data_IF_729720327323
#
_entry.id   IF_729720327323
#
_cell.length_a   1.000
_cell.length_b   1.000
_cell.length_c   1.000
_cell.angle_alpha   90.00
_cell.angle_beta   90.00
_cell.angle_gamma   90.00
#
_symmetry.space_group_name_H-M   'P 1'
#
loop_
_entity.id
_entity.type
_entity.pdbx_description
1 polymer ?
#
# COMPACT_ATOMS: atom_id res chain seq x y z
N UNK A 1 -16.97 23.69 -31.66
CA UNK A 1 -16.45 22.23 -31.42
C UNK A 1 -16.03 21.80 -30.10
N UNK A 2 -15.19 22.34 -29.38
CA UNK A 2 -15.04 21.60 -27.81
C UNK A 2 -16.39 21.52 -27.05
N UNK A 3 -17.74 22.37 -27.47
CA UNK A 3 -19.18 22.25 -26.62
C UNK A 3 -19.47 20.74 -26.84
N UNK A 4 -19.73 20.44 -28.61
CA UNK A 4 -20.28 19.52 -29.16
C UNK A 4 -19.79 18.31 -28.46
N UNK A 5 -18.33 18.37 -28.21
CA UNK A 5 -17.71 17.38 -27.91
C UNK A 5 -18.11 17.20 -26.36
N UNK A 6 -17.95 17.95 -25.38
CA UNK A 6 -18.84 17.53 -24.37
C UNK A 6 -20.13 16.94 -24.28
N UNK A 7 -21.24 17.37 -25.00
CA UNK A 7 -22.51 17.37 -25.44
C UNK A 7 -22.35 15.56 -25.32
N UNK A 8 -21.11 15.25 -26.53
CA UNK A 8 -21.34 14.23 -26.86
C UNK A 8 -20.93 12.88 -25.95
N UNK A 9 -19.56 13.39 -25.16
CA UNK A 9 -19.78 12.07 -23.95
C UNK A 9 -20.35 12.28 -22.76
N UNK A 10 -21.51 13.37 -22.70
CA UNK A 10 -22.14 13.25 -21.94
C UNK A 10 -23.51 12.62 -22.13
N UNK A 11 -23.91 12.13 -23.32
CA UNK A 11 -24.72 10.94 -24.05
C UNK A 11 -24.88 9.68 -23.35
N UNK A 12 -23.28 9.16 -23.38
CA UNK A 12 -23.01 7.66 -22.95
C UNK A 12 -22.64 7.82 -21.81
N UNK A 13 -23.13 8.93 -20.72
CA UNK A 13 -23.22 8.43 -18.88
C UNK A 13 -24.44 8.22 -18.49
N UNK A 14 -24.20 7.16 -17.08
CA UNK A 14 -24.69 6.54 -16.59
C UNK A 14 -25.35 7.54 -15.37
N UNK A 15 -25.86 9.12 -15.68
CA UNK A 15 -25.98 9.97 -14.84
C UNK A 15 -27.36 10.03 -14.11
N UNK A 16 -27.23 9.95 -12.67
CA UNK A 16 -28.31 10.55 -12.19
C UNK A 16 -29.39 11.98 -12.78
N UNK A 17 -30.36 12.41 -12.74
CA UNK A 17 -30.86 13.54 -13.01
C UNK A 17 -30.08 14.55 -12.39
N UNK A 18 -29.82 14.63 -11.17
CA UNK A 18 -29.40 15.48 -10.43
C UNK A 18 -28.09 16.10 -10.99
N UNK A 19 -27.27 15.18 -11.69
CA UNK A 19 -25.70 15.14 -12.12
C UNK A 19 -26.30 15.78 -13.57
N UNK A 20 -27.30 15.32 -14.41
CA UNK A 20 -27.43 15.93 -15.35
C UNK A 20 -27.82 17.12 -15.22
N UNK A 21 -28.82 17.67 -14.74
CA UNK A 21 -29.18 18.92 -14.69
C UNK A 21 -28.22 19.76 -14.09
N UNK A 22 -26.78 19.69 -13.02
CA UNK A 22 -26.13 20.35 -12.85
C UNK A 22 -24.66 20.03 -14.17
N UNK A 23 -24.92 19.31 -14.84
CA UNK A 23 -23.95 19.48 -16.02
C UNK A 23 -24.67 20.69 -17.14
N UNK A 24 -25.93 20.43 -17.25
CA UNK A 24 -26.59 21.08 -18.07
C UNK A 24 -26.34 22.63 -18.04
N UNK A 25 -26.92 23.00 -16.51
CA UNK A 25 -26.83 24.28 -16.08
C UNK A 25 -24.97 25.13 -16.66
N UNK A 26 -24.26 24.45 -15.91
CA UNK A 26 -22.77 24.53 -15.96
C UNK A 26 -22.29 24.39 -17.19
N UNK A 27 -22.82 23.77 -18.28
CA UNK A 27 -22.77 24.15 -19.82
C UNK A 27 -22.97 25.12 -20.25
N UNK A 28 -24.22 25.40 -20.02
CA UNK A 28 -25.00 26.68 -20.66
C UNK A 28 -24.30 27.97 -19.98
N UNK A 29 -23.68 28.03 -18.77
CA UNK A 29 -22.69 29.15 -18.39
C UNK A 29 -21.52 28.83 -19.03
N UNK A 30 -20.69 28.00 -19.37
CA UNK A 30 -20.05 27.71 -20.76
C UNK A 30 -19.72 28.78 -21.71
N UNK A 31 -21.45 28.33 -22.26
CA UNK A 31 -21.55 29.09 -23.71
C UNK A 31 -21.54 30.27 -23.43
N UNK A 32 -22.15 30.64 -22.85
CA UNK A 32 -22.09 32.50 -22.52
C UNK A 32 -20.63 32.95 -21.56
N UNK A 33 -20.13 32.38 -21.45
CA UNK A 33 -18.52 32.86 -21.42
C UNK A 33 -17.70 32.97 -22.05
N UNK A 34 -16.45 34.30 -22.37
CA UNK A 34 -15.93 34.28 -23.28
C UNK A 34 -14.79 33.09 -23.09
N UNK A 35 -14.87 32.89 -24.38
CA UNK A 35 -13.35 31.76 -24.46
C UNK A 35 -12.21 32.21 -24.25
N UNK A 36 -11.73 33.49 -24.03
CA UNK A 36 -10.55 34.26 -24.13
C UNK A 36 -10.53 34.70 -22.26
N UNK A 37 -11.50 34.54 -21.71
CA UNK A 37 -11.54 34.83 -19.98
C UNK A 37 -11.17 33.27 -19.21
N UNK A 38 -10.10 33.66 -18.23
CA UNK A 38 -9.69 32.69 -17.40
C UNK A 38 -10.83 32.00 -16.98
N UNK A 39 -11.69 32.50 -16.56
CA UNK A 39 -13.47 31.64 -16.01
C UNK A 39 -13.76 30.41 -16.97
N UNK A 40 -13.30 30.50 -18.67
CA UNK A 40 -13.59 29.24 -19.49
C UNK A 40 -13.23 28.25 -18.73
N UNK A 41 -11.40 28.64 -19.20
CA UNK A 41 -10.66 27.23 -18.32
C UNK A 41 -11.44 26.69 -17.21
N UNK A 42 -11.29 27.56 -16.39
CA UNK A 42 -11.95 27.06 -14.83
C UNK A 42 -13.00 26.25 -14.79
N UNK A 43 -14.09 26.69 -15.72
CA UNK A 43 -15.58 26.25 -16.24
C UNK A 43 -15.38 24.74 -17.08
N UNK A 44 -14.84 25.16 -17.35
CA UNK A 44 -14.30 23.73 -18.75
C UNK A 44 -13.58 22.94 -17.75
N UNK A 45 -12.59 22.98 -16.72
CA UNK A 45 -12.05 21.74 -16.07
C UNK A 45 -13.10 21.21 -15.29
N UNK A 46 -14.12 21.81 -14.66
CA UNK A 46 -14.78 21.55 -13.87
C UNK A 46 -15.50 20.47 -14.54
N UNK A 47 -16.33 20.99 -15.91
CA UNK A 47 -16.98 19.44 -16.92
C UNK A 47 -16.38 18.93 -16.98
N UNK A 48 -15.25 18.98 -17.32
CA UNK A 48 -14.29 17.90 -18.06
C UNK A 48 -14.26 16.35 -16.73
N UNK A 49 -13.74 17.17 -15.35
CA UNK A 49 -13.73 16.23 -14.08
C UNK A 49 -15.26 15.79 -13.89
N UNK A 50 -16.33 16.64 -14.34
CA UNK A 50 -17.54 16.03 -13.96
C UNK A 50 -17.89 15.12 -14.98
N UNK A 51 -17.37 14.34 -16.38
CA UNK A 51 -17.51 13.68 -17.49
C UNK A 51 -16.61 12.32 -17.15
N UNK A 52 -15.18 12.76 -16.60
CA UNK A 52 -14.24 11.82 -16.15
C UNK A 52 -14.51 10.87 -14.83
N UNK A 53 -15.25 11.33 -14.36
CA UNK A 53 -15.83 11.18 -13.04
C UNK A 53 -16.70 9.77 -13.00
N UNK A 54 -16.80 8.72 -12.48
CA UNK A 54 -17.45 6.82 -13.01
C UNK A 54 -18.63 7.35 -12.00
N UNK A 55 -19.43 7.71 -12.38
CA UNK A 55 -20.41 7.89 -11.70
C UNK A 55 -21.57 7.00 -11.87
N UNK A 56 -22.03 6.27 -11.23
CA UNK A 56 -22.89 4.76 -11.28
C UNK A 56 -21.63 3.94 -12.61
N UNK A 57 -20.89 3.86 -12.33
CA UNK A 57 -19.93 3.04 -12.84
C UNK A 57 -19.80 2.02 -12.21
N UNK A 58 -19.93 1.04 -11.95
CA UNK A 58 -19.66 -0.35 -10.71
C UNK A 58 -19.17 -1.84 -11.44
N UNK A 59 -17.92 -1.87 -11.34
CA UNK A 59 -17.21 -3.34 -11.48
C UNK A 59 -18.26 -4.74 -10.53
N UNK A 60 -18.57 -5.80 -11.41
CA UNK A 60 -19.38 -6.80 -11.20
C UNK A 60 -18.39 -7.61 -9.96
N UNK A 61 -18.90 -7.54 -9.08
CA UNK A 61 -18.19 -8.43 -7.67
C UNK A 61 -18.39 -10.21 -8.01
N UNK A 62 -17.27 -10.25 -7.50
CA UNK A 62 -16.75 -12.11 -7.93
C UNK A 62 -16.51 -12.91 -6.33
N UNK A 63 -17.24 -12.64 -5.33
CA UNK A 63 -17.70 -13.84 -3.97
C UNK A 63 -17.54 -15.06 -3.94
N UNK A 64 -16.26 -15.46 -5.11
CA UNK A 64 -15.89 -16.68 -4.83
C UNK A 64 -15.01 -16.95 -3.84
N UNK A 65 -15.24 -17.11 -2.70
CA UNK A 65 -14.28 -17.43 -1.87
C UNK A 65 -13.27 -18.39 -1.84
N UNK A 66 -13.19 -19.79 -2.61
CA UNK A 66 -12.43 -20.47 -3.22
C UNK A 66 -11.48 -20.21 -4.02
N UNK A 67 -11.94 -18.85 -4.99
CA UNK A 67 -10.69 -18.53 -5.81
C UNK A 67 -9.91 -17.35 -5.07
N UNK A 68 -10.86 -16.89 -4.50
CA UNK A 68 -9.90 -16.08 -3.36
C UNK A 68 -8.99 -16.43 -2.45
N UNK A 69 -9.08 -17.85 -1.85
CA UNK A 69 -8.11 -18.20 -1.23
C UNK A 69 -7.03 -18.65 -2.16
N UNK A 70 -7.17 -18.96 -3.12
CA UNK A 70 -6.10 -19.37 -4.30
C UNK A 70 -5.09 -18.25 -4.89
N UNK A 71 -6.13 -17.37 -4.89
CA UNK A 71 -4.90 -15.83 -5.07
C UNK A 71 -4.33 -15.73 -3.95
N UNK A 72 -4.71 -15.73 -2.97
CA UNK A 72 -4.20 -15.01 -1.39
C UNK A 72 -2.79 -16.24 -1.30
N UNK A 73 -3.11 -17.63 -1.50
CA UNK A 73 -2.14 -18.65 -1.02
C UNK A 73 -0.98 -18.48 -2.79
N UNK A 74 -1.45 -18.49 -3.57
CA UNK A 74 -0.32 -18.05 -5.09
C UNK A 74 0.06 -17.00 -4.79
N UNK A 75 -0.15 -15.67 -4.18
CA UNK A 75 0.30 -14.29 -4.46
C UNK A 75 1.05 -14.30 -3.25
N UNK A 76 1.04 -14.84 -1.56
CA UNK A 76 1.72 -14.64 -0.44
C UNK A 76 2.02 -15.86 -0.27
N UNK A 77 3.24 -15.95 0.29
CA UNK A 77 3.48 -17.07 0.77
C UNK A 77 3.71 -17.23 2.56
N UNK A 78 3.21 -18.09 2.90
CA UNK A 78 2.89 -17.78 4.37
C UNK A 78 1.63 -16.88 4.94
N UNK A 79 1.50 -16.54 6.12
CA UNK A 79 0.58 -15.22 6.54
C UNK A 79 -1.09 -16.27 6.74
N UNK A 80 -0.91 -17.52 7.61
CA UNK A 80 -1.99 -17.89 7.17
C UNK A 80 -3.21 -17.70 8.20
N UNK A 81 -3.14 -17.17 9.01
CA UNK A 81 -3.70 -16.60 10.19
C UNK A 81 -4.31 -15.19 9.51
N UNK A 82 -3.61 -14.39 8.70
CA UNK A 82 -3.82 -13.02 8.17
C UNK A 82 -4.84 -13.67 6.48
N UNK A 83 -4.42 -14.41 5.88
CA UNK A 83 -5.72 -15.26 5.17
C UNK A 83 -6.88 -16.02 5.53
N UNK A 84 -6.84 -16.42 6.42
CA UNK A 84 -8.28 -16.77 7.54
C UNK A 84 -9.03 -15.71 7.59
N UNK A 85 -8.34 -14.73 8.26
CA UNK A 85 -9.04 -13.56 8.42
C UNK A 85 -9.68 -12.82 7.18
N UNK A 86 -8.78 -12.67 6.60
CA UNK A 86 -9.43 -12.10 5.05
C UNK A 86 -10.39 -12.86 4.30
N UNK A 87 -10.40 -14.24 4.22
CA UNK A 87 -11.70 -15.01 3.96
C UNK A 87 -12.71 -14.81 4.67
N UNK A 88 -12.74 -14.60 6.09
CA UNK A 88 -13.84 -15.03 6.84
C UNK A 88 -14.44 -13.50 6.57
N UNK A 89 -13.43 -12.41 6.65
CA UNK A 89 -14.14 -10.96 6.08
C UNK A 89 -14.77 -11.11 5.05
N UNK A 90 -14.48 -11.61 4.09
CA UNK A 90 -15.33 -11.58 2.51
C UNK A 90 -16.58 -12.54 2.91
N UNK A 91 -16.35 -13.06 3.23
CA UNK A 91 -17.29 -14.05 3.72
C UNK A 91 -18.67 -13.07 4.22
N UNK A 92 -18.68 -12.94 5.20
CA UNK A 92 -19.27 -11.71 6.24
C UNK A 92 -19.68 -10.98 4.81
N UNK A 93 -18.57 -9.74 3.85
CA UNK A 93 -19.63 -8.74 2.86
C UNK A 93 -20.98 -9.90 1.87
N UNK A 94 -20.08 -11.24 2.01
CA UNK A 94 -20.76 -12.02 0.56
C UNK A 94 -22.27 -12.08 1.21
N UNK A 95 -22.54 -12.51 2.48
CA UNK A 95 -23.64 -12.83 3.12
C UNK A 95 -24.91 -11.84 3.55
N UNK A 96 -24.19 -10.34 3.83
CA UNK A 96 -24.55 -9.51 4.41
C UNK A 96 -24.86 -8.37 2.68
N UNK A 97 -24.52 -8.53 1.61
CA UNK A 97 -24.51 -7.84 0.44
C UNK A 97 -24.86 -6.55 0.44
N UNK A 98 -23.40 -6.01 1.81
CA UNK A 98 -23.39 -4.82 1.64
C UNK A 98 -22.04 -4.08 2.45
N UNK A 99 -21.75 -3.24 1.65
CA UNK A 99 -20.16 -2.61 2.62
C UNK A 99 -19.99 -1.89 3.97
N UNK A 100 -20.62 -2.21 4.78
CA UNK A 100 -20.96 -1.39 6.26
C UNK A 100 -20.31 -2.49 6.88
N UNK A 101 -19.36 -3.50 6.71
CA UNK A 101 -18.81 -3.96 8.12
C UNK A 101 -17.53 -2.73 7.99
N UNK A 102 -17.02 -3.34 8.98
CA UNK A 102 -15.97 -2.37 9.70
C UNK A 102 -14.71 -2.58 8.71
N UNK A 103 -13.79 -1.50 8.50
CA UNK A 103 -12.64 -1.23 7.70
C UNK A 103 -11.66 -2.59 8.00
N UNK A 104 -11.02 -2.86 6.70
CA UNK A 104 -9.56 -3.92 7.17
C UNK A 104 -8.67 -3.02 7.68
N UNK A 105 -7.79 -2.85 8.55
CA UNK A 105 -6.51 -2.43 9.04
C UNK A 105 -5.83 -3.99 9.16
N UNK A 106 -4.96 -3.34 8.14
CA UNK A 106 -3.81 -4.50 8.49
C UNK A 106 -2.51 -3.57 9.00
N UNK A 107 -2.25 -4.20 10.08
CA UNK A 107 -1.10 -3.47 11.12
C UNK A 107 0.04 -4.53 10.80
N UNK A 108 1.32 -4.09 10.84
CA UNK A 108 2.61 -4.22 11.54
C UNK A 108 3.76 -3.63 10.85
N UNK A 109 4.95 -4.39 10.63
CA UNK A 109 6.51 -3.67 10.60
C UNK A 109 6.45 -3.21 9.02
N UNK A 110 6.99 -2.55 8.30
CA UNK A 110 7.17 -2.33 7.08
C UNK A 110 7.82 -3.61 6.25
N UNK A 111 7.41 -3.59 5.10
CA UNK A 111 8.12 -4.73 4.15
C UNK A 111 7.47 -5.54 4.28
N UNK A 112 6.07 -5.81 5.27
CA UNK A 112 5.94 -7.23 5.09
C UNK A 112 4.54 -7.33 4.05
N UNK A 113 4.06 -6.71 3.10
CA UNK A 113 3.27 -7.18 1.80
C UNK A 113 1.75 -6.88 2.51
N UNK A 114 1.63 -5.51 3.31
CA UNK A 114 0.28 -4.97 3.70
C UNK A 114 -0.49 -4.71 2.16
N UNK A 115 -0.10 -3.83 1.73
CA UNK A 115 -0.16 -3.13 0.62
C UNK A 115 -0.83 -4.25 -0.48
N UNK A 116 0.32 -4.85 -0.71
CA UNK A 116 0.14 -6.46 -1.25
C UNK A 116 -1.35 -6.98 -1.45
N UNK A 117 -1.78 -7.31 0.11
CA UNK A 117 -2.50 -8.02 0.07
C UNK A 117 -4.18 -7.11 -0.35
N UNK A 118 -4.01 -5.67 -0.18
CA UNK A 118 -4.91 -5.25 -0.39
C UNK A 118 -4.92 -5.61 -2.40
N UNK A 119 -4.14 -5.68 -2.93
CA UNK A 119 -4.27 -5.62 -4.34
C UNK A 119 -4.46 -6.99 -4.70
N UNK A 120 -3.85 -8.09 -3.56
CA UNK A 120 -4.86 -9.27 -3.93
C UNK A 120 -6.01 -9.46 -3.68
N UNK A 121 -6.35 -8.69 -2.61
CA UNK A 121 -8.34 -8.82 -2.77
C UNK A 121 -8.99 -8.25 -3.63
N UNK A 122 -8.54 -7.28 -4.20
CA UNK A 122 -9.23 -6.67 -5.34
C UNK A 122 -9.29 -7.15 -6.32
N UNK A 123 -7.96 -8.19 -7.00
CA UNK A 123 -8.36 -9.48 -8.52
C UNK A 123 -9.04 -10.22 -7.63
N UNK A 124 -9.39 -10.66 -6.20
CA UNK A 124 -10.25 -11.93 -6.14
C UNK A 124 -11.46 -11.27 -5.85
N UNK A 125 -11.78 -10.04 -6.08
CA UNK A 125 -13.01 -9.29 -5.99
C UNK A 125 -13.45 -8.95 -7.48
N UNK A 126 -12.72 -9.62 -7.99
CA UNK A 126 -13.04 -8.91 -9.48
C UNK A 126 -12.93 -7.17 -9.42
N UNK A 127 -12.60 -6.72 -8.66
CA UNK A 127 -12.47 -4.91 -8.51
C UNK A 127 -11.12 -4.48 -8.82
N UNK A 128 -11.67 -2.98 -9.50
CA UNK A 128 -10.00 -2.02 -9.61
C UNK A 128 -9.66 -2.03 -8.65
N UNK A 129 -7.88 -1.48 -8.91
CA UNK A 129 -7.22 -0.93 -7.24
C UNK A 129 -7.12 -0.07 -7.57
N UNK A 130 -7.21 0.74 -6.02
CA UNK A 130 -7.02 2.72 -6.63
C UNK A 130 -5.77 2.45 -4.70
N UNK A 131 -5.07 3.43 -4.76
CA UNK A 131 -4.16 3.73 -3.73
C UNK A 131 -4.17 4.71 -3.10
N UNK A 132 -4.28 5.53 -2.09
CA UNK A 132 -3.51 6.70 -1.65
C UNK A 132 -2.69 6.84 -0.33
N UNK A 133 -1.47 7.39 -0.90
CA UNK A 133 -0.53 7.16 0.64
C UNK A 133 -1.44 8.62 1.65
N UNK A 134 -1.28 8.11 2.82
CA UNK A 134 -1.86 9.15 3.89
C UNK A 134 -0.63 9.96 4.55
N UNK A 135 0.33 9.28 4.08
CA UNK A 135 1.76 9.58 4.98
C UNK A 135 2.66 11.45 4.47
N UNK A 136 2.08 12.05 5.03
CA UNK A 136 2.49 13.46 4.73
C UNK A 136 1.35 14.43 4.66
N UNK A 137 -0.03 14.09 4.61
CA UNK A 137 -1.08 15.00 4.15
C UNK A 137 -1.79 15.87 5.82
N UNK A 138 -1.47 16.94 5.48
CA UNK A 138 -1.70 17.97 6.25
C UNK A 138 -3.07 19.03 6.24
N UNK A 139 -2.95 18.69 4.75
CA UNK A 139 -4.28 19.73 4.64
C UNK A 139 -5.68 19.32 4.38
N UNK A 140 -6.71 19.75 4.85
CA UNK A 140 -8.04 18.87 4.39
C UNK A 140 -8.42 18.76 2.86
N UNK A 141 -8.54 20.08 2.25
CA UNK A 141 -8.41 20.06 1.11
C UNK A 141 -7.64 19.12 0.04
N UNK A 142 -6.74 18.57 0.53
CA UNK A 142 -6.54 17.42 -0.40
C UNK A 142 -6.85 16.52 -0.14
N UNK A 143 -7.96 15.90 0.42
CA UNK A 143 -9.02 15.11 0.72
C UNK A 143 -10.06 15.51 0.18
N UNK A 144 -10.44 16.84 0.65
CA UNK A 144 -11.88 17.02 0.51
C UNK A 144 -11.84 17.87 -1.10
N UNK A 145 -10.74 18.31 -1.08
CA UNK A 145 -10.90 19.66 -2.87
C UNK A 145 -10.66 20.35 -2.03
N UNK A 146 -10.21 21.58 -3.64
CA UNK A 146 -10.38 23.02 -3.48
C UNK A 146 -11.09 23.54 -3.84
N UNK A 147 -11.75 24.48 -3.21
CA UNK A 147 -12.82 25.56 -3.88
C UNK A 147 -12.32 25.77 -5.92
N UNK A 148 -13.53 25.56 -6.51
CA UNK A 148 -13.45 25.33 -7.57
C UNK A 148 -12.90 26.95 -8.28
N UNK A 149 -13.34 28.36 -7.57
CA UNK A 149 -13.08 29.46 -7.89
C UNK A 149 -11.86 29.64 -7.99
N UNK A 150 -10.62 28.78 -7.44
CA UNK A 150 -8.86 29.23 -7.73
C UNK A 150 -8.49 28.65 -8.69
N UNK A 151 -7.55 29.30 -9.33
CA UNK A 151 -6.91 28.56 -10.03
C UNK A 151 -5.80 27.36 -10.53
N UNK A 152 -6.59 26.70 -11.10
CA UNK A 152 -5.36 25.46 -10.46
C UNK A 152 -6.15 24.45 -10.06
N UNK A 153 -7.58 25.28 -9.48
CA UNK A 153 -8.40 23.80 -8.08
C UNK A 153 -8.63 22.59 -9.00
N UNK A 154 -8.86 21.12 -8.38
CA UNK A 154 -8.95 19.78 -8.19
C UNK A 154 -9.79 19.24 -7.44
N UNK A 155 -10.35 17.99 -7.94
CA UNK A 155 -10.87 17.67 -6.79
C UNK A 155 -9.95 16.82 -5.47
N UNK A 156 -10.28 16.30 -4.32
CA UNK A 156 -9.99 15.64 -3.78
C UNK A 156 -9.33 14.71 -4.14
N UNK A 157 -8.28 14.13 -3.50
CA UNK A 157 -7.44 12.93 -4.00
C UNK A 157 -8.40 11.52 -4.19
N UNK A 158 -9.16 11.41 -3.11
CA UNK A 158 -9.98 9.98 -3.14
C UNK A 158 -10.55 10.17 -4.70
N UNK A 159 -11.64 11.07 -5.00
CA UNK A 159 -11.92 11.15 -6.32
C UNK A 159 -11.25 11.55 -7.20
N UNK A 160 -10.00 11.85 -7.41
CA UNK A 160 -8.98 11.63 -8.47
C UNK A 160 -8.39 9.89 -8.61
N UNK A 161 -8.48 9.35 -7.38
CA UNK A 161 -7.78 7.83 -7.60
C UNK A 161 -9.16 7.49 -8.39
N UNK A 162 -10.86 7.36 -7.94
CA UNK A 162 -11.99 6.80 -8.48
C UNK A 162 -11.88 7.64 -9.89
N UNK A 163 -11.41 8.77 -10.58
CA UNK A 163 -11.30 8.90 -11.89
C UNK A 163 -10.20 7.88 -12.56
N UNK A 164 -8.88 7.79 -11.56
CA UNK A 164 -8.24 6.27 -12.21
C UNK A 164 -8.66 4.93 -12.47
N UNK A 165 -9.10 4.84 -11.22
CA UNK A 165 -9.68 3.46 -11.37
C UNK A 165 -11.14 3.38 -12.51
N UNK A 166 -11.94 4.47 -12.70
CA UNK A 166 -12.89 4.38 -13.71
C UNK A 166 -13.88 3.48 -13.43
N UNK A 167 -13.84 3.49 -11.99
CA UNK A 167 -14.76 2.67 -11.17
C UNK A 167 -15.48 3.14 -10.20
N UNK A 168 -16.85 3.37 -9.26
CA UNK A 168 -17.50 3.93 -7.71
C UNK A 168 -17.04 2.79 -7.49
N UNK A 169 -16.64 1.68 -7.25
CA UNK A 169 -16.71 0.16 -6.48
C UNK A 169 -15.26 -0.27 -6.23
N UNK A 170 -14.21 0.75 -6.51
CA UNK A 170 -12.64 -0.23 -5.94
C UNK A 170 -12.52 -0.64 -4.76
N UNK A 171 -11.51 -1.59 -4.48
CA UNK A 171 -10.89 -1.79 -3.55
C UNK A 171 -10.00 -0.68 -3.03
N UNK A 172 -10.10 0.21 -2.22
CA UNK A 172 -9.39 1.39 -2.27
C UNK A 172 -8.33 1.36 -0.81
N UNK A 173 -7.42 1.27 -1.05
CA UNK A 173 -6.06 1.11 -0.07
C UNK A 173 -5.25 2.52 0.36
N UNK A 174 -5.95 2.80 1.65
CA UNK A 174 -5.36 3.94 2.68
C UNK A 174 -4.01 3.64 3.21
N UNK A 175 -3.03 4.19 2.62
CA UNK A 175 -1.77 3.63 3.27
C UNK A 175 -1.15 4.38 3.99
N UNK A 176 -0.44 3.79 5.14
CA UNK A 176 0.06 4.88 5.95
C UNK A 176 -1.03 5.67 7.08
N UNK A 177 -2.11 5.51 7.10
CA UNK A 177 -3.26 5.72 7.85
C UNK A 177 -2.69 6.58 9.89
N UNK A 178 -1.66 5.54 10.16
CA UNK A 178 -0.80 6.02 11.07
C UNK A 178 -0.24 7.20 10.79
N UNK A 179 0.44 7.93 9.98
CA UNK A 179 1.23 9.13 9.73
C UNK A 179 0.31 10.74 9.35
N UNK A 180 -1.23 10.19 9.45
CA UNK A 180 -2.42 11.08 9.27
C UNK A 180 -2.15 12.23 10.05
N UNK A 181 -1.91 13.02 9.50
CA UNK A 181 -1.72 14.40 10.43
C UNK A 181 -2.79 14.99 11.30
N UNK A 182 -2.29 15.20 12.46
CA UNK A 182 -3.18 15.70 13.29
C UNK A 182 -3.80 16.81 12.84
N UNK A 183 -5.07 17.88 13.39
CA UNK A 183 -5.31 19.23 13.68
C UNK A 183 -4.28 20.09 13.07
N UNK A 184 -4.80 21.17 12.03
CA UNK A 184 -3.33 22.15 11.42
C UNK A 184 -4.10 23.55 11.46
N UNK A 185 -3.59 24.19 11.13
CA UNK A 185 -4.29 25.54 10.67
C UNK A 185 -5.01 25.34 9.48
N UNK A 186 -4.46 24.16 8.66
CA UNK A 186 -5.28 23.79 7.29
C UNK A 186 -6.63 23.46 7.55
N UNK A 187 -6.64 23.06 8.44
CA UNK A 187 -7.97 22.08 9.13
C UNK A 187 -7.86 20.67 9.30
N UNK A 188 -8.24 19.87 9.52
CA UNK A 188 -8.53 18.43 10.11
C UNK A 188 -8.46 17.44 9.34
N UNK A 189 -7.51 16.64 8.20
CA UNK A 189 -7.57 15.85 7.47
C UNK A 189 -7.56 14.17 8.31
N UNK A 190 -7.91 14.35 9.76
CA UNK A 190 -8.70 12.92 10.28
C UNK A 190 -10.50 13.35 10.15
N UNK A 191 -10.55 14.33 10.26
CA UNK A 191 -12.06 14.12 10.53
C UNK A 191 -12.71 14.35 9.15
N UNK A 192 -11.58 14.96 7.79
CA UNK A 192 -12.56 14.30 7.03
C UNK A 192 -12.05 12.66 6.33
N UNK A 193 -11.11 11.61 6.84
CA UNK A 193 -11.07 10.72 6.83
C UNK A 193 -12.40 10.23 7.50
N UNK A 194 -12.78 10.45 8.76
CA UNK A 194 -13.69 10.17 9.68
C UNK A 194 -15.32 9.46 9.06
N UNK A 195 -15.30 10.81 7.80
CA UNK A 195 -16.58 11.06 7.00
C UNK A 195 -16.45 10.20 5.65
N UNK A 196 -14.96 10.11 5.10
CA UNK A 196 -14.82 8.89 4.28
C UNK A 196 -15.09 7.39 4.25
N UNK A 197 -14.94 7.12 5.88
CA UNK A 197 -14.91 6.04 6.52
C UNK A 197 -16.35 5.59 7.16
N UNK A 198 -16.93 6.23 7.51
CA UNK A 198 -18.45 6.06 8.38
C UNK A 198 -19.58 5.91 6.80
N UNK A 199 -20.30 4.50 7.21
CA UNK A 199 -21.10 4.02 6.05
C UNK A 199 -21.70 4.86 6.16
N UNK A 200 -22.20 5.25 7.12
CA UNK A 200 -23.79 6.58 7.11
C UNK A 200 -23.49 7.88 6.51
N UNK A 201 -22.16 8.40 6.57
CA UNK A 201 -22.00 9.33 6.06
C UNK A 201 -21.56 9.54 4.63
N UNK A 202 -20.81 8.48 4.32
CA UNK A 202 -20.26 8.06 3.14
C UNK A 202 -21.03 8.14 1.66
N UNK A 203 -21.77 8.62 2.34
CA UNK A 203 -22.95 8.17 0.62
C UNK A 203 -23.19 9.52 0.28
N UNK A 204 -22.70 10.47 0.59
CA UNK A 204 -23.07 11.70 0.38
C UNK A 204 -21.50 12.61 0.54
N UNK A 205 -20.41 12.10 0.72
CA UNK A 205 -19.28 12.81 1.01
C UNK A 205 -19.03 14.11 0.02
N UNK A 206 -18.98 15.01 0.84
CA UNK A 206 -18.70 16.37 -0.04
C UNK A 206 -17.12 16.68 -0.53
N UNK A 207 -16.73 16.99 -1.95
CA UNK A 207 -16.47 17.85 -2.21
C UNK A 207 -16.24 19.09 -2.78
N UNK A 208 -15.32 19.97 -2.37
CA UNK A 208 -15.33 21.22 -2.24
C UNK A 208 -15.27 21.58 -3.88
N UNK A 209 -14.72 21.00 -4.46
CA UNK A 209 -14.68 20.91 -5.97
C UNK A 209 -15.66 20.41 -6.66
N UNK A 210 -16.39 19.63 -6.47
CA UNK A 210 -17.55 19.74 -7.05
C UNK A 210 -18.72 20.52 -6.45
N UNK A 211 -18.55 20.80 -5.40
CA UNK A 211 -19.42 21.47 -4.42
C UNK A 211 -20.73 20.91 -4.44
N UNK A 212 -20.62 19.48 -4.13
CA UNK A 212 -21.59 18.46 -4.17
C UNK A 212 -21.50 16.90 -3.53
N UNK A 213 -22.32 16.54 -2.95
CA UNK A 213 -22.01 14.92 -2.41
C UNK A 213 -21.41 13.72 -3.88
N UNK A 214 -20.76 13.02 -3.21
CA UNK A 214 -20.04 11.67 -4.13
C UNK A 214 -20.42 10.20 -3.20
N UNK A 215 -21.07 9.87 -3.86
CA UNK A 215 -21.39 7.99 -3.10
C UNK A 215 -20.30 7.37 -2.80
N UNK A 216 -19.05 7.42 -1.80
CA UNK A 216 -18.58 6.31 -1.56
C UNK A 216 -19.05 4.71 -1.22
N UNK A 217 -19.84 4.78 -0.83
CA UNK A 217 -20.44 3.61 0.01
C UNK A 217 -20.36 2.75 -0.67
N UNK A 218 -20.11 2.20 -1.66
CA UNK A 218 -19.35 1.14 -2.64
C UNK A 218 -18.71 0.65 -2.82
N UNK A 219 -17.42 1.19 -2.48
CA UNK A 219 -15.98 1.05 -1.63
C UNK A 219 -15.70 0.59 -0.98
N UNK A 220 -14.55 -0.40 -1.42
CA UNK A 220 -13.91 -1.14 0.04
C UNK A 220 -12.63 -0.67 0.34
N UNK A 221 -12.71 0.36 1.37
CA UNK A 221 -11.56 0.44 2.13
C UNK A 221 -10.97 -0.26 2.45
N UNK A 222 -9.49 -0.36 2.65
CA UNK A 222 -8.40 -0.73 3.58
C UNK A 222 -7.69 0.02 3.80
N UNK A 223 -7.25 -0.13 5.23
CA UNK A 223 -6.13 0.60 5.64
C UNK A 223 -4.68 0.15 5.78
N UNK A 224 -3.54 0.67 5.98
CA UNK A 224 -2.44 0.08 6.37
C UNK A 224 -1.67 0.47 7.84
N UNK A 225 -1.21 0.25 8.45
CA UNK A 225 -0.63 1.17 9.50
C UNK A 225 0.80 -0.19 9.99
N UNK A 226 1.52 1.11 10.54
CA UNK A 226 2.93 0.42 11.14
C UNK A 226 2.51 1.16 12.71
N UNK A 227 1.90 1.74 13.20
CA UNK A 227 2.01 1.64 14.49
C UNK A 227 0.61 2.71 14.84
N UNK A 228 -0.60 1.79 16.18
CA UNK A 228 -1.88 1.94 16.34
C UNK A 228 -2.05 3.24 16.95
N UNK A 229 -0.94 3.53 17.91
CA UNK A 229 -0.48 4.79 18.63
C UNK A 229 -1.23 6.02 18.07
N UNK A 230 -0.72 6.14 17.24
CA UNK A 230 -0.63 7.21 16.41
C UNK A 230 -2.51 7.69 15.94
N UNK A 231 -2.88 6.90 15.58
CA UNK A 231 -3.91 6.81 14.52
C UNK A 231 -5.16 7.13 15.85
N UNK A 232 -6.42 8.43 15.76
CA UNK A 232 -7.33 8.77 16.68
C UNK A 232 -7.88 7.72 17.04
N UNK A 233 -8.54 7.45 18.01
CA UNK A 233 -9.53 6.40 18.47
C UNK A 233 -11.15 6.09 17.62
N UNK A 234 -11.72 7.09 17.38
CA UNK A 234 -12.31 7.53 16.72
C UNK A 234 -12.48 6.71 15.44
N UNK A 235 -11.17 6.36 14.55
CA UNK A 235 -10.80 5.97 13.46
C UNK A 235 -10.71 4.44 13.64
N UNK A 236 -10.10 4.26 14.69
CA UNK A 236 -9.53 2.46 15.36
C UNK A 236 -10.54 2.11 15.34
N UNK A 237 -12.02 2.44 15.89
CA UNK A 237 -12.94 1.85 16.55
C UNK A 237 -14.04 1.71 15.01
N UNK A 238 -14.15 2.37 13.86
CA UNK A 238 -14.25 1.49 12.53
C UNK A 238 -13.20 0.33 11.76
N UNK A 239 -12.49 0.24 12.62
CA UNK A 239 -11.78 -0.89 11.81
C UNK A 239 -11.29 -2.14 12.51
N UNK A 240 -11.45 -3.09 11.57
CA UNK A 240 -11.06 -4.31 11.89
C UNK A 240 -9.20 -4.66 11.85
N UNK A 241 -8.66 -4.78 12.89
CA UNK A 241 -7.06 -5.13 13.21
C UNK A 241 -6.55 -6.04 12.50
N UNK A 242 -6.35 -6.34 11.42
CA UNK A 242 -5.58 -7.66 11.23
C UNK A 242 -3.80 -7.28 11.57
N UNK A 243 -3.27 -7.97 12.33
CA UNK A 243 -1.99 -8.17 12.69
C UNK A 243 -0.81 -9.08 11.47
N UNK A 244 0.23 -7.94 11.02
CA UNK A 244 0.21 -8.82 9.80
C UNK A 244 2.02 -8.80 10.42
N UNK A 245 2.59 -10.21 11.01
CA UNK A 245 3.88 -9.90 11.59
C UNK A 245 5.08 -10.40 10.79
N UNK A 246 6.49 -9.80 11.23
CA UNK A 246 7.55 -10.42 10.40
C UNK A 246 7.72 -11.70 10.18
N UNK A 247 8.49 -12.11 8.82
CA UNK A 247 8.83 -13.24 8.89
C UNK A 247 10.39 -13.77 9.15
N UNK A 248 9.95 -15.32 9.45
CA UNK A 248 11.06 -15.80 9.98
C UNK A 248 12.35 -15.76 8.44
N UNK A 249 13.42 -16.47 8.71
CA UNK A 249 14.29 -16.84 7.46
C UNK A 249 14.03 -17.60 6.82
N UNK A 250 13.76 -18.96 6.93
CA UNK A 250 13.06 -19.40 6.14
C UNK A 250 11.60 -19.28 5.41
N UNK A 251 10.75 -18.52 6.23
CA UNK A 251 10.15 -18.10 5.30
C UNK A 251 10.64 -16.44 3.77
N UNK A 252 11.34 -15.59 4.52
CA UNK A 252 12.02 -15.14 4.15
C UNK A 252 12.60 -15.20 2.39
N UNK A 253 13.49 -16.11 2.68
CA UNK A 253 14.02 -17.33 1.81
C UNK A 253 12.74 -17.66 0.48
N UNK A 254 11.40 -18.13 0.96
CA UNK A 254 10.90 -18.81 0.38
C UNK A 254 10.00 -17.57 -0.45
N UNK A 255 9.93 -16.41 -0.04
CA UNK A 255 9.33 -15.46 -0.25
C UNK A 255 10.28 -14.73 -1.43
N UNK A 256 11.74 -14.63 -1.23
CA UNK A 256 12.38 -14.07 -1.75
C UNK A 256 12.64 -15.24 -3.31
N UNK A 257 12.90 -16.36 -3.31
CA UNK A 257 12.80 -17.91 -4.57
C UNK A 257 11.29 -17.56 -5.13
N UNK A 258 10.40 -17.55 -4.64
CA UNK A 258 9.16 -17.88 -5.28
C UNK A 258 8.49 -16.16 -6.11
N UNK A 259 9.10 -15.17 -5.51
CA UNK A 259 8.32 -13.39 -5.93
C UNK A 259 9.17 -12.31 -6.12
N UNK A 260 10.26 -12.73 -4.69
CA UNK A 260 11.49 -11.69 -5.03
C UNK A 260 12.36 -11.27 -6.19
N UNK A 261 12.70 -12.86 -6.31
CA UNK A 261 13.82 -12.59 -6.89
C UNK A 261 13.24 -13.13 -8.49
N UNK A 262 12.05 -13.55 -9.20
CA UNK A 262 11.04 -13.54 -10.57
C UNK A 262 11.13 -12.31 -10.72
N UNK A 263 10.68 -11.40 -9.92
CA UNK A 263 10.15 -9.71 -9.88
C UNK A 263 11.44 -8.59 -10.53
N UNK A 264 12.43 -9.34 -9.50
CA UNK A 264 13.41 -8.20 -10.16
C UNK A 264 14.21 -8.43 -11.19
N UNK A 265 13.76 -9.70 -11.63
CA UNK A 265 14.59 -10.47 -13.27
C UNK A 265 13.44 -9.57 -13.88
N UNK A 266 12.40 -9.95 -14.00
CA UNK A 266 11.15 -9.14 -15.07
C UNK A 266 11.52 -7.56 -14.64
N UNK A 267 11.98 -7.12 -13.91
CA UNK A 267 11.34 -5.26 -13.62
C UNK A 267 13.09 -5.37 -14.45
N UNK A 268 14.12 -5.84 -14.44
CA UNK A 268 15.59 -5.74 -14.94
C UNK A 268 15.66 -6.54 -16.48
N UNK A 269 14.45 -7.03 -16.84
CA UNK A 269 14.70 -7.33 -18.50
C UNK A 269 15.45 -8.62 -19.08
N UNK A 270 15.15 -9.35 -17.47
CA UNK A 270 15.95 -10.56 -17.54
C UNK A 270 15.27 -11.69 -17.51
N UNK A 271 15.79 -12.75 -17.78
CA UNK A 271 15.12 -14.50 -17.85
C UNK A 271 15.40 -15.06 -16.59
N UNK A 272 15.32 -15.84 -16.09
CA UNK A 272 15.14 -16.81 -14.81
C UNK A 272 16.26 -17.56 -14.96
N UNK A 273 17.20 -17.98 -16.12
CA UNK A 273 18.34 -18.33 -16.57
C UNK A 273 19.63 -17.62 -16.15
N UNK A 274 19.05 -16.42 -16.15
CA UNK A 274 20.12 -15.31 -16.16
C UNK A 274 21.05 -15.33 -14.67
N UNK A 275 20.41 -15.63 -13.50
CA UNK A 275 20.59 -15.33 -12.69
C UNK A 275 19.73 -16.26 -11.45
N UNK A 276 20.56 -17.46 -10.88
CA UNK A 276 19.89 -18.42 -10.05
C UNK A 276 20.62 -18.14 -8.78
N UNK A 277 20.34 -18.22 -8.04
CA UNK A 277 20.42 -18.28 -6.47
C UNK A 277 19.55 -19.26 -5.36
N UNK A 278 20.55 -20.38 -5.18
CA UNK A 278 20.10 -21.66 -4.56
C UNK A 278 19.54 -21.10 -2.98
N UNK A 279 19.18 -21.80 -2.46
CA UNK A 279 18.56 -21.31 -1.32
C UNK A 279 19.63 -21.06 0.05
N UNK A 280 20.48 -22.14 0.37
CA UNK A 280 21.76 -20.93 0.93
C UNK A 280 22.00 -20.06 0.43
N UNK A 281 22.09 -19.58 -0.48
CA UNK A 281 22.67 -18.17 -0.91
C UNK A 281 21.73 -17.11 -0.60
N UNK A 282 20.51 -17.27 -1.00
CA UNK A 282 19.54 -16.35 -0.17
C UNK A 282 19.27 -16.21 1.27
N UNK A 283 19.51 -18.09 2.25
CA UNK A 283 19.54 -17.67 3.42
C UNK A 283 20.83 -16.60 4.10
N UNK A 284 22.55 -16.67 3.07
CA UNK A 284 23.43 -15.67 3.45
C UNK A 284 23.11 -14.51 3.38
N UNK A 285 22.38 -13.98 2.34
CA UNK A 285 21.89 -12.38 1.54
C UNK A 285 20.64 -11.69 2.97
N UNK A 286 19.95 -12.77 3.84
CA UNK A 286 19.39 -12.36 4.59
C UNK A 286 19.84 -12.55 6.11
N UNK A 287 20.55 -13.12 6.51
CA UNK A 287 21.43 -13.06 7.34
C UNK A 287 23.10 -12.18 7.57
N UNK A 288 23.60 -12.05 6.54
CA UNK A 288 24.37 -11.30 6.21
C UNK A 288 24.33 -10.07 6.15
N UNK A 289 23.15 -9.49 5.65
CA UNK A 289 23.28 -8.01 4.69
C UNK A 289 21.61 -7.16 4.91
N UNK A 290 21.14 -8.05 5.46
CA UNK A 290 19.45 -7.61 6.14
C UNK A 290 19.04 -7.68 7.49
N UNK A 291 19.04 -6.59 8.31
CA UNK A 291 18.68 -6.35 9.25
C UNK A 291 17.01 -6.02 9.17
N UNK A 292 15.50 -6.85 9.25
CA UNK A 292 14.75 -6.23 9.21
C UNK A 292 13.78 -7.08 9.20
N UNK A 293 12.10 -6.77 9.99
CA UNK A 293 11.11 -7.75 10.05
C UNK A 293 10.49 -8.01 9.03
N UNK A 294 10.47 -7.44 8.00
CA UNK A 294 10.07 -7.51 6.13
C UNK A 294 10.93 -8.29 5.22
N UNK A 295 10.58 -7.95 3.95
CA UNK A 295 11.31 -8.27 2.93
C UNK A 295 11.89 -6.88 2.12
N UNK A 296 11.66 -6.25 2.33
CA UNK A 296 11.87 -4.68 1.74
C UNK A 296 13.18 -4.42 1.23
N UNK A 297 14.60 -4.73 2.63
CA UNK A 297 15.48 -4.47 2.19
C UNK A 297 16.52 -6.12 1.87
N UNK A 298 15.86 -6.96 1.85
CA UNK A 298 15.87 -8.12 1.07
C UNK A 298 15.83 -7.96 -0.49
N UNK A 299 14.51 -7.22 -0.88
CA UNK A 299 14.58 -7.19 -2.13
C UNK A 299 15.26 -6.29 -3.20
N UNK A 300 16.04 -4.62 -2.04
CA UNK A 300 17.11 -4.46 -2.38
C UNK A 300 17.96 -4.88 -2.44
N UNK A 301 18.65 -5.44 -2.06
CA UNK A 301 19.74 -6.62 -2.01
C UNK A 301 20.07 -7.56 -3.12
N UNK A 302 18.61 -7.94 -3.40
CA UNK A 302 18.61 -9.14 -4.64
C UNK A 302 18.51 -8.33 -6.18
N UNK A 303 18.19 -6.96 -5.90
CA UNK A 303 17.99 -6.17 -6.97
C UNK A 303 19.44 -6.45 -7.49
N UNK A 304 20.21 -5.96 -6.70
CA UNK A 304 22.50 -5.86 -6.81
C UNK A 304 22.67 -6.96 -7.20
N UNK A 305 22.57 -7.75 -6.89
CA UNK A 305 22.97 -9.14 -7.28
C UNK A 305 22.00 -9.07 -8.63
N UNK A 306 20.60 -9.07 -9.66
CA UNK A 306 20.38 -8.78 -10.49
C UNK A 306 21.03 -8.06 -11.72
N UNK A 307 21.33 -6.58 -10.95
CA UNK A 307 21.99 -5.88 -11.69
C UNK A 307 23.19 -5.79 -12.03
N UNK A 308 24.17 -6.52 -11.18
CA UNK A 308 25.48 -7.74 -11.63
C UNK A 308 25.17 -8.07 -13.09
N UNK A 309 24.17 -9.12 -12.89
CA UNK A 309 24.06 -9.96 -14.58
C UNK A 309 23.78 -9.32 -15.81
N UNK A 310 22.52 -8.19 -15.27
CA UNK A 310 22.42 -7.41 -16.30
C UNK A 310 23.40 -6.56 -16.89
N UNK A 311 24.39 -6.36 -16.47
CA UNK A 311 25.59 -5.39 -16.61
C UNK A 311 26.25 -6.09 -17.40
N UNK A 312 26.89 -7.58 -16.66
CA UNK A 312 27.76 -8.61 -17.75
C UNK A 312 26.99 -9.11 -18.74
N UNK A 313 25.49 -9.25 -19.05
CA UNK A 313 24.96 -9.22 -20.51
C UNK A 313 25.14 -8.17 -21.04
N UNK A 314 24.76 -6.86 -20.83
CA UNK A 314 25.03 -6.02 -21.43
C UNK A 314 25.82 -5.42 -22.07
N UNK A 315 27.21 -5.57 -21.17
CA UNK A 315 28.45 -5.78 -21.62
C UNK A 315 29.26 -6.87 -22.56
N UNK A 316 28.47 -7.78 -22.53
CA UNK A 316 29.24 -9.13 -23.47
C UNK A 316 29.97 -9.35 -22.84
N UNK A 317 29.94 -9.57 -21.16
CA UNK A 317 31.33 -10.39 -20.37
C UNK A 317 30.47 -11.26 -19.93
N UNK A 318 31.42 -12.51 -19.49
CA UNK A 318 31.40 -14.08 -19.85
C UNK A 318 31.16 -13.84 -17.77
N UNK A 319 29.78 -13.99 -17.39
CA UNK A 319 29.54 -14.44 -15.95
C UNK A 319 28.96 -15.72 -15.69
N UNK A 320 29.27 -16.33 -14.19
CA UNK A 320 28.46 -17.96 -14.16
C UNK A 320 27.23 -17.02 -13.87
N UNK A 321 25.77 -17.47 -14.21
CA UNK A 321 24.88 -17.23 -13.90
C UNK A 321 24.34 -18.15 -12.56
N UNK A 322 24.97 -19.01 -12.07
CA UNK A 322 24.74 -19.64 -10.87
C UNK A 322 25.80 -18.73 -10.02
N UNK A 323 24.90 -18.03 -8.93
CA UNK A 323 25.43 -17.12 -7.69
C UNK A 323 25.60 -17.79 -7.20
N UNK A 324 27.23 -17.71 -6.24
CA UNK A 324 27.94 -18.23 -5.11
C UNK A 324 28.50 -17.56 -4.32
N UNK A 325 28.52 -17.80 -3.46
CA UNK A 325 28.83 -17.17 -2.07
C UNK A 325 29.87 -15.66 -2.46
N UNK A 326 30.97 -16.42 -2.62
CA UNK A 326 31.96 -15.23 -3.17
C UNK A 326 31.64 -14.64 -4.51
N UNK A 327 30.54 -14.95 -4.79
CA UNK A 327 30.51 -13.95 -6.02
C UNK A 327 29.36 -12.63 -4.92
N UNK A 328 28.11 -13.25 -4.52
CA UNK A 328 27.69 -12.42 -3.30
C UNK A 328 28.26 -11.26 -2.98
N UNK A 329 29.82 -11.74 -2.51
CA UNK A 329 30.76 -11.04 -1.13
C UNK A 329 31.48 -10.10 -2.35
N UNK A 330 31.72 -10.57 -3.41
CA UNK A 330 31.98 -9.38 -4.66
C UNK A 330 31.18 -8.35 -5.01
N UNK A 331 29.94 -9.33 -5.19
CA UNK A 331 28.87 -7.93 -5.36
C UNK A 331 27.96 -6.77 -4.06
N UNK A 332 27.97 -7.43 -2.66
CA UNK A 332 27.61 -6.62 -1.79
C UNK A 332 28.90 -6.30 -1.04
N UNK A 333 29.62 -6.85 -1.04
CA UNK A 333 30.74 -6.70 -0.09
C UNK A 333 30.62 -7.46 0.82
N UNK A 334 31.72 -7.43 2.00
CA UNK A 334 31.61 -8.62 3.20
C UNK A 334 30.26 -8.08 4.20
N UNK A 335 29.64 -9.32 4.73
CA UNK A 335 28.51 -9.51 5.65
C UNK A 335 29.05 -8.44 6.36
N UNK A 336 27.90 -7.68 6.95
CA UNK A 336 27.74 -6.58 7.94
C UNK A 336 27.29 -6.99 9.05
N UNK A 337 26.42 -8.05 8.89
CA UNK A 337 25.80 -8.77 10.11
C UNK A 337 26.37 -9.96 10.46
N UNK A 338 27.52 -10.39 11.38
CA UNK A 338 27.14 -11.75 11.71
C UNK A 338 26.69 -11.66 12.86
N UNK A 339 25.47 -12.93 12.84
CA UNK A 339 25.15 -13.48 13.85
C UNK A 339 26.22 -13.93 15.01
N UNK A 340 26.00 -13.34 16.38
CA UNK A 340 26.81 -14.28 17.37
C UNK A 340 26.01 -15.81 17.10
N UNK A 341 27.07 -16.64 16.53
CA UNK A 341 26.14 -17.86 17.10
C UNK A 341 26.30 -18.57 18.55
N UNK A 342 25.53 -18.99 19.06
CA UNK A 342 25.90 -19.92 20.44
C UNK A 342 27.28 -20.67 20.22
N UNK A 343 27.78 -20.21 21.17
CA UNK A 343 29.13 -20.31 21.49
C UNK A 343 28.58 -21.09 23.20
N UNK A 344 28.87 -22.23 23.19
CA UNK A 344 28.75 -23.03 24.61
C UNK A 344 28.90 -22.29 25.83
N UNK A 345 28.12 -22.20 27.03
CA UNK A 345 28.84 -20.97 27.73
C UNK A 345 29.99 -22.00 28.78
N UNK A 346 30.78 -22.32 28.17
CA UNK A 346 32.11 -22.80 28.93
C UNK A 346 32.97 -21.72 29.51
N UNK A 347 32.45 -20.25 29.65
CA UNK A 347 33.02 -19.49 30.18
C UNK A 347 32.29 -18.91 31.24
N UNK A 348 33.19 -19.00 32.38
CA UNK A 348 32.55 -18.62 33.91
C UNK A 348 31.75 -16.97 33.74
N UNK A 349 30.88 -16.61 34.48
CA UNK A 349 30.70 -14.91 34.59
C UNK A 349 29.87 -15.15 33.17
N UNK A 350 29.59 -15.58 31.91
CA UNK A 350 28.87 -15.30 30.91
C UNK A 350 27.75 -15.85 30.84
N UNK A 351 26.41 -15.51 31.20
CA UNK A 351 24.97 -15.45 30.48
C UNK A 351 24.45 -15.64 29.57
N UNK A 352 24.11 -16.75 28.94
CA UNK A 352 22.85 -16.14 27.64
C UNK A 352 21.50 -15.94 27.63
N UNK A 353 21.39 -13.98 27.72
CA UNK A 353 19.89 -13.96 27.26
C UNK A 353 19.21 -14.02 26.54
N UNK A 354 18.29 -14.47 25.85
CA UNK A 354 17.18 -13.99 25.13
C UNK A 354 16.44 -12.56 24.77
N UNK A 355 16.93 -12.01 23.64
CA UNK A 355 16.26 -10.49 23.68
C UNK A 355 15.29 -10.46 22.61
N UNK A 356 13.81 -9.65 22.76
CA UNK A 356 13.11 -10.09 21.93
C UNK A 356 13.16 -8.46 21.13
N UNK A 357 13.36 -8.32 20.19
CA UNK A 357 13.67 -6.66 19.22
C UNK A 357 12.87 -6.83 18.48
N UNK A 358 12.67 -5.53 17.56
CA UNK A 358 11.24 -5.51 16.75
C UNK A 358 11.85 -6.22 15.42
N UNK A 359 12.87 -7.00 15.25
CA UNK A 359 13.23 -7.24 14.04
C UNK A 359 13.40 -8.60 14.41
N UNK A 360 13.05 -9.08 15.08
CA UNK A 360 12.93 -10.81 15.73
C UNK A 360 13.52 -11.06 17.23
N UNK A 361 13.94 -12.48 17.10
CA UNK A 361 14.84 -12.50 18.21
C UNK A 361 16.00 -12.52 18.22
N UNK A 362 16.63 -11.70 19.34
CA UNK A 362 18.62 -12.34 19.35
C UNK A 362 18.83 -12.66 20.40
N UNK A 363 19.91 -12.91 20.49
CA UNK A 363 21.00 -13.67 21.55
C UNK A 363 21.72 -12.57 22.40
N UNK A 364 22.07 -12.78 23.25
CA UNK A 364 22.70 -11.48 24.20
C UNK A 364 23.07 -12.56 25.31
N UNK A 365 24.46 -11.77 25.40
CA UNK A 365 25.65 -12.34 26.26
C UNK A 365 25.99 -11.56 26.72
N UNK A 366 25.47 -12.03 28.47
CA UNK A 366 25.58 -10.86 29.45
C UNK A 366 26.80 -11.49 31.07
N UNK A 367 27.74 -10.49 30.39
CA UNK A 367 29.09 -10.56 31.07
C UNK A 367 28.52 -10.18 32.66
N UNK A 368 29.00 -10.83 33.47
CA UNK A 368 29.40 -9.94 34.88
C UNK A 368 30.85 -9.87 35.17
N UNK A 369 31.18 -8.74 34.86
CA UNK A 369 32.17 -7.61 35.45
C UNK A 369 32.53 -7.23 36.21
N UNK A 370 33.83 -8.38 37.56
CA UNK A 370 33.51 -7.29 38.75
C UNK A 370 34.92 -6.93 39.21
N UNK A 371 33.90 -5.82 39.11
CA UNK A 371 35.06 -4.35 39.87
C UNK A 371 35.26 -4.80 41.11
N UNK A 372 36.52 -5.03 41.85
CA UNK A 372 36.79 -4.64 42.53
C UNK A 372 37.17 -3.27 43.30
N UNK A 373 36.41 -3.31 44.27
CA UNK A 373 36.66 -2.05 44.39
C UNK A 373 38.50 -1.82 45.20
N UNK A 374 39.03 -1.04 44.72
CA UNK A 374 40.53 -1.14 44.87
C UNK A 374 40.04 0.14 46.31
N UNK A 375 39.25 0.53 47.05
CA UNK A 375 38.92 1.20 48.67
C UNK A 375 38.77 0.83 49.67
N UNK A 376 40.01 0.12 50.37
CA UNK A 376 40.30 -0.40 51.20
C UNK A 376 42.09 -0.17 51.57
N UNK A 377 42.80 0.55 51.22
CA UNK A 377 44.10 1.02 52.03
C UNK A 377 43.91 1.86 52.41
#
# INVERSE_FOLDING_TARGET
QEIEELKKKAKDKKWDDKIKELFEKELSKLQRTNPNSPDYGIQRNYLEVLLELPWNEYSKDNFDLKRAQKILDKEHYGLDEVKRRIIEYLAVLKLRNDMKSPILCFYGPPGVGKTSLGRSIAKALNREYARMSLGGLHDEAEIRGHRKTYIGAMPGRILQQLKKAKTSNPVFVLDEIDKLGNSSYQGDPSAAMLEVLDPEQNKEFYDNFLEMGYDLSKVMFIATANDLSTIQPALLDRMEIINVSGYTIEEKTEIAKRHLLPKQLKEHGMKATDIQLGKKEIERIVEGYTRESGVRALEKELAKVVRYGAKNLAMEEAYDPKINFETIEKILGPARLERDKYEDNEVAGVVTGLAWTSVGGDILFICLLYTSDAADE
#
